data_IF_859137644978
#
_entry.id   IF_859137644978
#
_cell.length_a   1.000
_cell.length_b   1.000
_cell.length_c   1.000
_cell.angle_alpha   90.00
_cell.angle_beta   90.00
_cell.angle_gamma   90.00
#
_symmetry.space_group_name_H-M   'P 1'
#
loop_
_entity.id
_entity.type
_entity.pdbx_description
1 polymer ?
#
# COMPACT_ATOMS: atom_id res chain seq x y z
N UNK A 1 -8.80 21.81 -6.67
CA UNK A 1 -8.47 21.34 -8.07
C UNK A 1 -6.68 21.61 -8.26
N UNK A 2 -6.78 20.05 -8.86
CA UNK A 2 -5.55 19.57 -8.95
C UNK A 2 -4.94 20.17 -10.71
N UNK A 3 -4.30 21.13 -10.98
CA UNK A 3 -4.21 21.41 -11.80
C UNK A 3 -3.36 20.51 -13.07
N UNK A 4 -3.30 19.80 -14.10
CA UNK A 4 -2.64 18.94 -14.93
C UNK A 4 -1.14 19.77 -14.56
N UNK A 5 -0.51 19.03 -14.33
CA UNK A 5 1.20 19.63 -14.15
C UNK A 5 1.79 17.72 -14.80
N UNK A 6 3.20 17.90 -15.07
CA UNK A 6 3.99 17.07 -15.62
C UNK A 6 3.71 15.43 -14.88
N UNK A 7 3.47 15.89 -13.41
CA UNK A 7 3.03 14.89 -12.61
C UNK A 7 2.02 13.79 -13.00
N UNK A 8 1.11 13.65 -13.87
CA UNK A 8 0.46 13.12 -14.28
C UNK A 8 0.73 12.04 -15.40
N UNK A 9 2.00 12.62 -16.16
CA UNK A 9 2.99 11.88 -16.88
C UNK A 9 3.27 10.35 -16.16
N UNK A 10 3.37 10.43 -14.45
CA UNK A 10 3.87 9.37 -13.11
C UNK A 10 2.82 9.02 -12.93
N UNK A 11 1.91 9.49 -13.05
CA UNK A 11 0.60 8.91 -12.26
C UNK A 11 0.18 8.09 -13.51
N UNK A 12 0.27 7.92 -14.70
CA UNK A 12 -0.49 7.39 -15.98
C UNK A 12 0.05 6.13 -15.56
N UNK A 13 0.97 5.76 -15.07
CA UNK A 13 1.89 4.44 -14.66
C UNK A 13 1.30 4.13 -13.22
N UNK A 14 1.94 5.01 -12.25
CA UNK A 14 1.98 4.81 -10.41
C UNK A 14 0.58 5.38 -10.31
N UNK A 15 -0.28 5.15 -10.93
CA UNK A 15 -1.76 5.20 -10.22
C UNK A 15 -2.51 4.07 -9.58
N UNK A 16 -1.81 3.36 -9.48
CA UNK A 16 -2.46 1.65 -9.23
C UNK A 16 -3.57 0.97 -10.11
N UNK A 17 -3.72 -0.33 -9.97
CA UNK A 17 -4.36 -0.96 -10.84
C UNK A 17 -5.53 -1.41 -9.66
N UNK A 18 -5.86 -1.46 -8.59
CA UNK A 18 -6.90 -1.81 -8.07
C UNK A 18 -7.45 -0.72 -6.43
N UNK A 19 -8.30 -1.12 -6.55
CA UNK A 19 -8.95 0.07 -4.98
C UNK A 19 -9.83 -1.18 -4.85
N UNK A 20 -10.61 0.47 -3.87
CA UNK A 20 -11.97 -0.76 -2.86
C UNK A 20 -12.69 -0.80 -3.43
N UNK A 21 -13.17 -0.44 -4.31
CA UNK A 21 -14.39 -0.55 -5.19
C UNK A 21 -14.49 -1.96 -6.69
N UNK A 22 -12.85 -1.79 -6.47
CA UNK A 22 -12.69 -2.99 -7.52
C UNK A 22 -12.56 -4.29 -6.64
N UNK A 23 -12.50 -4.24 -5.24
CA UNK A 23 -12.16 -5.78 -4.17
C UNK A 23 -13.75 -5.67 -3.84
N UNK A 24 -14.67 -5.04 -3.99
CA UNK A 24 -16.20 -5.06 -3.39
C UNK A 24 -16.69 -5.43 -4.82
N UNK A 25 -16.80 -4.97 -6.07
CA UNK A 25 -17.13 -5.95 -6.86
C UNK A 25 -17.00 -7.25 -7.28
N UNK A 26 -15.97 -7.98 -6.91
CA UNK A 26 -15.08 -8.73 -7.38
C UNK A 26 -15.60 -9.56 -5.63
N UNK A 27 -16.26 -9.49 -4.16
CA UNK A 27 -16.76 -9.84 -3.83
C UNK A 27 -17.80 -9.74 -3.20
N UNK A 28 -18.71 -8.98 -4.01
CA UNK A 28 -19.83 -8.92 -4.50
C UNK A 28 -20.83 -10.21 -4.47
N UNK A 29 -21.99 -10.19 -3.42
CA UNK A 29 -22.71 -11.75 -3.11
C UNK A 29 -21.89 -12.89 -2.48
N UNK A 30 -20.91 -12.48 -2.49
CA UNK A 30 -19.73 -13.54 -1.68
C UNK A 30 -20.00 -13.40 -0.32
N UNK A 31 -20.05 -14.68 0.48
CA UNK A 31 -19.73 -14.52 1.77
C UNK A 31 -18.17 -14.66 2.27
N UNK A 32 -18.11 -13.61 3.09
CA UNK A 32 -16.14 -13.51 3.38
C UNK A 32 -15.37 -14.04 4.01
N UNK A 33 -16.60 -15.16 4.52
CA UNK A 33 -15.61 -16.54 5.60
C UNK A 33 -15.89 -17.73 4.74
N UNK A 34 -16.22 -17.83 3.62
CA UNK A 34 -16.30 -18.69 3.07
C UNK A 34 -15.43 -19.18 1.15
N UNK A 35 -14.75 -19.67 1.75
CA UNK A 35 -13.92 -20.45 0.25
C UNK A 35 -14.74 -19.90 -1.37
N UNK A 36 -14.51 -19.22 -2.10
CA UNK A 36 -14.56 -19.29 -3.23
C UNK A 36 -13.51 -19.50 -4.42
N UNK A 37 -13.58 -20.40 -5.24
CA UNK A 37 -12.93 -20.58 -6.37
C UNK A 37 -13.03 -19.58 -7.73
N UNK A 38 -13.93 -18.61 -7.55
CA UNK A 38 -14.20 -17.33 -8.33
C UNK A 38 -13.54 -16.15 -8.17
N UNK A 39 -13.29 -16.04 -6.96
CA UNK A 39 -12.24 -14.80 -5.93
C UNK A 39 -11.08 -14.96 -7.23
N UNK A 40 -10.79 -13.59 -7.84
CA UNK A 40 -9.62 -13.48 -8.24
C UNK A 40 -8.51 -12.39 -7.12
N UNK A 41 -7.05 -13.05 -7.49
CA UNK A 41 -5.68 -12.41 -6.93
C UNK A 41 -6.12 -10.61 -7.53
N UNK A 42 -6.14 -9.93 -6.44
CA UNK A 42 -6.38 -8.40 -6.70
C UNK A 42 -5.03 -7.34 -6.08
N UNK A 43 -4.05 -6.80 -6.76
CA UNK A 43 -3.10 -5.82 -6.84
C UNK A 43 -3.12 -5.07 -7.27
N UNK A 44 -2.90 -3.64 -5.77
CA UNK A 44 -3.02 -2.32 -6.27
C UNK A 44 -1.59 -2.53 -7.46
N UNK A 45 -0.77 -3.35 -7.59
CA UNK A 45 0.84 -3.08 -8.14
C UNK A 45 1.57 -2.02 -7.40
N UNK A 46 2.76 -2.34 -7.87
CA UNK A 46 4.12 -2.06 -6.91
C UNK A 46 4.13 -0.36 -7.27
N UNK A 47 4.15 0.60 -6.77
CA UNK A 47 5.18 1.77 -6.68
C UNK A 47 3.31 2.61 -7.10
N UNK A 48 2.43 2.09 -6.66
CA UNK A 48 0.94 2.79 -6.57
C UNK A 48 1.26 4.03 -6.33
N UNK A 49 2.41 4.99 -6.49
CA UNK A 49 2.39 6.63 -5.45
C UNK A 49 1.43 7.49 -5.87
N UNK A 50 0.25 7.14 -6.71
CA UNK A 50 -0.46 8.24 -7.26
C UNK A 50 -1.78 7.63 -6.41
N UNK A 51 -2.37 6.41 -6.10
CA UNK A 51 -2.91 6.07 -5.25
C UNK A 51 -2.42 6.62 -3.79
N UNK A 52 -1.89 6.38 -3.26
CA UNK A 52 -1.11 7.12 -1.97
C UNK A 52 -1.31 8.81 -2.02
N UNK A 53 -0.96 9.03 -3.09
CA UNK A 53 -1.50 10.84 -3.05
C UNK A 53 -2.65 11.18 -3.37
N UNK A 54 -3.28 10.55 -4.10
CA UNK A 54 -4.68 10.44 -3.75
C UNK A 54 -5.78 9.82 -2.47
N UNK A 55 -4.78 9.26 -1.87
CA UNK A 55 -5.97 8.96 -0.39
C UNK A 55 -7.27 8.36 -0.82
N UNK A 56 -7.95 9.08 0.04
CA UNK A 56 -9.54 8.09 0.18
C UNK A 56 -10.22 8.71 -0.96
N UNK A 57 -9.43 9.86 -1.91
CA UNK A 57 -10.33 10.25 -3.18
C UNK A 57 -9.89 8.90 -4.44
N UNK A 58 -8.74 8.30 -4.34
CA UNK A 58 -8.46 7.13 -5.24
C UNK A 58 -9.18 5.60 -4.48
N UNK A 59 -9.09 5.87 -3.57
CA UNK A 59 -9.26 4.61 -2.38
C UNK A 59 -8.49 3.04 -2.75
N UNK A 60 -6.99 3.54 -3.25
CA UNK A 60 -6.14 2.78 -3.79
C UNK A 60 -6.00 1.77 -2.38
N UNK A 61 -5.76 1.89 -1.40
CA UNK A 61 -5.92 0.91 -0.39
C UNK A 61 -7.34 0.58 0.15
N UNK A 62 -7.42 -0.77 0.64
CA UNK A 62 -8.91 -0.82 1.55
C UNK A 62 -9.20 -0.03 2.39
N UNK A 63 -10.52 0.25 2.03
CA UNK A 63 -11.31 1.52 3.11
C UNK A 63 -12.62 0.93 3.60
N UNK A 64 -12.46 0.54 5.02
CA UNK A 64 -13.15 -0.26 5.08
C UNK A 64 -14.70 0.59 5.36
N UNK A 65 -16.01 0.32 5.44
CA UNK A 65 -17.00 0.88 5.56
C UNK A 65 -17.01 1.16 6.72
N UNK A 66 -17.94 2.42 6.87
CA UNK A 66 -17.87 3.09 8.43
C UNK A 66 -16.84 3.70 8.91
N UNK A 67 -15.02 3.98 8.60
CA UNK A 67 -13.73 4.22 8.58
C UNK A 67 -14.15 5.48 8.09
N UNK A 68 -13.17 6.88 8.77
CA UNK A 68 -13.08 7.95 7.94
C UNK A 68 -11.36 7.34 7.47
N UNK A 69 -11.07 8.55 5.98
CA UNK A 69 -9.97 8.08 5.56
C UNK A 69 -9.84 9.50 5.22
N UNK A 70 -8.20 9.66 5.32
CA UNK A 70 -7.63 11.11 4.91
C UNK A 70 -7.88 11.20 3.08
N UNK A 71 -8.55 12.38 2.33
CA UNK A 71 -7.83 12.07 1.08
C UNK A 71 -6.86 13.29 0.66
N UNK A 72 -6.41 13.15 -0.16
CA UNK A 72 -5.53 14.26 -1.33
C UNK A 72 -3.78 14.38 0.00
N UNK A 73 -3.23 13.38 0.39
CA UNK A 73 -1.41 13.59 0.79
C UNK A 73 -0.81 14.19 0.28
N UNK A 74 -0.82 15.64 0.32
CA UNK A 74 0.48 16.20 0.47
C UNK A 74 1.29 16.19 0.76
N UNK A 75 3.05 16.33 0.39
CA UNK A 75 3.84 16.46 1.03
C UNK A 75 4.52 17.48 1.97
N UNK A 76 3.39 19.14 1.31
CA UNK A 76 4.09 20.14 2.22
C UNK A 76 2.76 21.01 2.07
N UNK A 77 1.75 21.40 3.40
CA UNK A 77 0.96 22.14 3.35
C UNK A 77 0.46 23.57 2.80
N UNK A 78 1.77 24.00 2.54
CA UNK A 78 2.00 25.04 1.34
C UNK A 78 2.00 24.79 0.02
N UNK A 79 1.29 25.90 -0.71
CA UNK A 79 0.95 25.95 -2.00
C UNK A 79 2.68 25.65 -3.07
N UNK A 80 3.12 25.22 -3.60
CA UNK A 80 4.27 25.20 -4.38
C UNK A 80 5.23 24.39 -3.73
N UNK A 81 5.62 23.60 -2.90
CA UNK A 81 6.79 23.06 -2.08
C UNK A 81 6.72 21.85 -2.00
N UNK A 82 7.48 21.10 -3.03
CA UNK A 82 8.03 19.36 -2.84
C UNK A 82 6.56 18.76 -3.32
N UNK A 83 5.14 19.54 -4.30
CA UNK A 83 4.08 18.81 -4.13
C UNK A 83 4.23 17.42 -5.67
N UNK A 84 4.96 17.62 -6.48
CA UNK A 84 4.65 17.37 -7.29
C UNK A 84 6.38 16.34 -7.53
N UNK A 85 5.81 15.20 -8.31
CA UNK A 85 6.93 14.24 -8.72
C UNK A 85 8.62 14.40 -8.63
N UNK A 86 8.20 15.50 -9.84
CA UNK A 86 9.65 16.25 -10.08
C UNK A 86 10.58 16.71 -9.62
N UNK A 87 9.50 17.42 -7.69
CA UNK A 87 10.73 17.84 -6.85
C UNK A 87 11.28 16.81 -6.34
N UNK A 88 11.06 15.95 -6.02
CA UNK A 88 11.19 14.69 -5.08
C UNK A 88 12.09 14.09 -6.26
N UNK A 89 12.06 13.28 -7.51
CA UNK A 89 12.62 12.48 -7.84
C UNK A 89 13.04 12.85 -9.42
N UNK A 90 14.08 12.66 -9.58
CA UNK A 90 14.88 13.12 -10.76
C UNK A 90 14.38 11.77 -12.17
N UNK A 91 13.66 12.55 -13.11
CA UNK A 91 12.69 12.07 -14.27
C UNK A 91 14.07 11.35 -15.07
N UNK A 92 15.09 11.62 -15.07
CA UNK A 92 16.04 10.78 -15.71
C UNK A 92 16.97 9.47 -15.35
N UNK A 93 17.64 9.84 -13.76
CA UNK A 93 17.98 9.10 -13.12
C UNK A 93 17.32 8.10 -12.64
N UNK A 94 15.79 8.07 -12.33
CA UNK A 94 14.84 6.81 -11.71
C UNK A 94 14.95 7.18 -9.67
N UNK A 95 15.73 8.01 -9.47
CA UNK A 95 16.28 8.04 -8.15
C UNK A 95 15.41 9.25 -7.40
N UNK A 96 15.25 9.48 -6.24
CA UNK A 96 15.03 9.98 -5.46
C UNK A 96 15.98 11.13 -5.05
N UNK A 97 16.20 12.44 -4.70
CA UNK A 97 16.53 13.42 -4.63
C UNK A 97 16.76 13.72 -3.12
N UNK A 98 17.17 12.87 -2.32
CA UNK A 98 17.49 12.96 -1.12
C UNK A 98 18.05 13.81 -0.52
N UNK A 99 19.05 14.63 -0.96
CA UNK A 99 19.57 15.95 -0.95
C UNK A 99 18.79 17.35 -0.50
N UNK A 100 17.23 16.75 -1.41
CA UNK A 100 16.60 18.08 -1.27
C UNK A 100 15.44 17.68 0.06
N UNK A 101 15.87 16.39 0.63
CA UNK A 101 15.21 16.29 2.26
C UNK A 101 15.61 17.43 3.34
N UNK A 102 17.00 17.18 3.15
CA UNK A 102 17.76 17.78 4.30
C UNK A 102 17.41 19.15 4.57
N UNK A 103 16.88 20.30 3.85
CA UNK A 103 16.26 21.64 3.55
C UNK A 103 15.38 21.94 4.88
N UNK A 104 14.68 20.69 4.49
CA UNK A 104 13.55 21.34 6.05
C UNK A 104 13.15 19.83 6.87
N UNK A 105 14.12 18.92 6.64
CA UNK A 105 14.04 17.47 7.76
C UNK A 105 15.38 17.28 8.63
N UNK A 106 16.37 18.04 7.94
CA UNK A 106 17.39 17.96 8.83
C UNK A 106 18.30 16.61 8.23
N UNK A 107 17.99 16.16 7.42
CA UNK A 107 18.20 14.31 6.85
C UNK A 107 17.80 14.13 5.68
N UNK A 108 19.01 13.63 5.29
CA UNK A 108 19.01 13.07 3.57
C UNK A 108 18.48 11.13 3.47
N UNK A 109 18.18 10.83 4.54
CA UNK A 109 17.49 9.93 4.75
C UNK A 109 16.33 9.44 5.27
N UNK A 110 15.25 9.45 4.21
CA UNK A 110 13.60 9.68 4.53
C UNK A 110 13.19 8.91 5.36
N UNK A 111 13.70 7.91 5.28
CA UNK A 111 13.23 6.47 5.97
C UNK A 111 13.42 7.49 7.62
N UNK A 112 13.84 8.15 8.29
CA UNK A 112 13.81 8.27 9.33
C UNK A 112 13.20 9.71 9.89
N UNK A 113 12.49 10.25 8.56
CA UNK A 113 11.59 11.65 8.44
C UNK A 113 10.65 10.94 9.45
N UNK A 114 9.64 11.73 10.54
CA UNK A 114 8.79 11.83 11.23
C UNK A 114 8.31 13.52 11.77
N UNK A 115 6.83 13.79 11.52
CA UNK A 115 6.52 15.36 11.55
C UNK A 115 5.40 15.08 12.71
N UNK A 116 5.23 14.13 13.38
CA UNK A 116 4.22 13.28 14.33
C UNK A 116 4.61 12.88 15.53
N UNK A 117 4.08 13.27 16.35
CA UNK A 117 4.55 12.34 18.15
C UNK A 117 3.30 11.03 18.16
N UNK A 118 2.52 11.21 16.98
CA UNK A 118 1.56 9.88 17.31
C UNK A 118 2.39 8.63 16.93
N UNK A 119 2.05 7.79 18.25
CA UNK A 119 2.82 6.05 17.98
C UNK A 119 1.55 5.44 17.29
N UNK A 120 1.57 5.06 16.04
CA UNK A 120 0.78 4.35 15.20
C UNK A 120 0.70 3.09 15.44
N UNK A 121 1.75 2.47 15.35
CA UNK A 121 2.13 0.99 15.39
C UNK A 121 1.59 0.67 17.47
N UNK A 122 1.89 0.98 18.32
CA UNK A 122 1.93 0.98 19.57
C UNK A 122 2.39 0.57 20.27
N UNK A 123 4.09 0.98 19.97
CA UNK A 123 5.06 0.28 20.18
C UNK A 123 5.78 1.16 21.61
N UNK A 124 5.40 2.16 21.77
CA UNK A 124 6.08 3.26 22.86
C UNK A 124 7.12 4.28 21.88
N UNK A 125 7.84 4.34 21.03
CA UNK A 125 8.63 4.93 20.14
C UNK A 125 7.73 5.72 19.35
N UNK A 126 8.03 7.25 19.72
CA UNK A 126 7.30 8.07 19.10
C UNK A 126 9.13 8.57 18.09
N UNK A 127 9.91 8.24 18.66
CA UNK A 127 11.08 8.67 17.89
C UNK A 127 11.78 8.49 16.12
N UNK A 128 10.68 7.25 16.25
CA UNK A 128 11.57 6.66 14.72
C UNK A 128 10.81 6.85 13.88
N UNK A 129 11.32 6.64 12.43
CA UNK A 129 11.02 7.17 11.21
C UNK A 129 9.19 6.80 10.68
N UNK A 130 8.57 7.54 10.15
CA UNK A 130 7.03 6.83 9.71
C UNK A 130 7.57 5.58 9.28
N UNK A 131 8.84 4.87 8.26
CA UNK A 131 8.88 4.45 7.87
C UNK A 131 8.82 3.07 8.52
N UNK A 132 9.42 3.22 10.07
CA UNK A 132 9.39 1.84 10.97
C UNK A 132 7.93 1.43 11.50
N UNK A 133 7.55 2.55 11.75
CA UNK A 133 5.89 2.61 11.94
C UNK A 133 5.23 1.87 11.05
N UNK A 134 5.07 2.22 9.78
CA UNK A 134 4.66 1.44 8.47
C UNK A 134 4.85 -0.20 8.20
N UNK A 135 6.38 -0.29 9.12
CA UNK A 135 6.94 -1.61 8.72
C UNK A 135 6.23 -2.66 10.06
N UNK A 136 6.48 -1.85 11.35
CA UNK A 136 5.66 -2.71 12.43
C UNK A 136 4.05 -3.22 11.95
N UNK A 137 3.38 -2.09 11.51
CA UNK A 137 2.12 -2.39 11.56
C UNK A 137 2.09 -3.88 10.52
N UNK A 138 2.67 -3.85 9.12
CA UNK A 138 2.52 -4.01 8.04
C UNK A 138 2.91 -5.57 8.43
N UNK A 139 4.11 -5.82 9.66
CA UNK A 139 3.94 -7.29 10.22
C UNK A 139 3.06 -7.45 11.08
N UNK A 140 2.50 -6.72 11.95
CA UNK A 140 1.43 -7.15 12.35
C UNK A 140 0.19 -7.34 11.91
N UNK A 141 -0.17 -6.80 10.96
CA UNK A 141 -1.24 -7.42 9.75
C UNK A 141 -0.76 -8.68 9.29
N UNK A 142 0.57 -9.43 8.61
CA UNK A 142 0.50 -10.12 8.60
C UNK A 142 0.88 -11.28 9.36
N UNK A 143 0.96 -11.28 10.29
CA UNK A 143 0.99 -12.35 11.82
C UNK A 143 -0.31 -12.69 12.02
N UNK A 144 -1.40 -11.32 12.11
CA UNK A 144 -3.20 -12.03 11.83
C UNK A 144 -3.69 -12.42 10.71
N UNK A 145 -3.16 -12.40 9.46
CA UNK A 145 -3.22 -13.29 8.22
C UNK A 145 -2.84 -14.48 8.27
N UNK A 146 -1.88 -14.52 9.11
CA UNK A 146 -1.38 -16.07 9.73
C UNK A 146 -2.05 -16.92 10.65
N UNK A 147 -2.64 -16.09 11.52
CA UNK A 147 -3.20 -16.86 12.78
C UNK A 147 -5.20 -16.94 12.21
N UNK A 148 -5.54 -16.11 11.18
CA UNK A 148 -6.80 -16.39 10.33
C UNK A 148 -6.50 -17.12 9.55
N UNK A 149 -5.76 -17.51 8.78
CA UNK A 149 -5.45 -18.34 7.72
C UNK A 149 -5.19 -19.90 8.92
N UNK A 150 -4.67 -20.28 9.70
CA UNK A 150 -4.31 -21.85 10.02
C UNK A 150 -5.91 -22.17 10.64
N UNK A 151 -6.68 -20.65 11.43
CA UNK A 151 -7.44 -21.12 11.86
C UNK A 151 -8.66 -21.22 10.64
N UNK A 152 -9.23 -21.32 9.54
CA UNK A 152 -10.05 -21.45 8.48
C UNK A 152 -9.39 -22.25 7.39
N UNK A 153 -7.86 -23.03 7.17
CA UNK A 153 -7.39 -23.86 6.64
C UNK A 153 -6.72 -24.13 5.88
N UNK A 154 -5.31 -23.42 6.35
CA UNK A 154 -4.18 -23.92 6.68
C UNK A 154 -3.35 -22.62 6.50
N UNK A 155 -2.23 -23.10 6.47
CA UNK A 155 -0.95 -21.83 6.38
C UNK A 155 -1.05 -21.06 5.54
N UNK A 156 -0.39 -19.49 5.46
CA UNK A 156 -0.44 -18.81 4.24
C UNK A 156 1.51 -17.43 4.58
N UNK A 157 2.07 -18.04 3.74
CA UNK A 157 3.54 -17.48 3.92
C UNK A 157 3.62 -16.56 2.59
N UNK A 158 4.42 -15.45 2.76
CA UNK A 158 4.82 -14.43 1.49
C UNK A 158 6.06 -14.53 0.92
N UNK A 159 5.99 -14.29 -0.08
CA UNK A 159 7.46 -14.00 -0.32
C UNK A 159 7.09 -13.09 -1.45
N UNK A 160 7.94 -11.69 -1.75
CA UNK A 160 7.74 -10.53 -1.76
C UNK A 160 8.47 -11.01 -3.89
N UNK A 161 9.41 -11.75 -3.98
CA UNK A 161 10.24 -11.90 -4.87
C UNK A 161 9.32 -12.87 -5.62
N UNK A 162 7.95 -13.80 -5.56
CA UNK A 162 7.39 -14.40 -6.15
C UNK A 162 5.92 -14.53 -6.09
N UNK A 163 5.54 -13.75 -7.53
CA UNK A 163 4.07 -13.49 -7.61
C UNK A 163 3.68 -14.61 -7.80
N UNK A 164 2.35 -15.09 -6.89
CA UNK A 164 1.46 -13.65 -6.65
C UNK A 164 1.83 -13.10 -4.99
N UNK A 165 2.86 -13.42 -4.67
CA UNK A 165 3.30 -13.29 -3.27
C UNK A 165 3.03 -14.18 -2.14
N UNK A 166 1.25 -14.70 -1.89
CA UNK A 166 1.15 -15.19 -1.15
C UNK A 166 0.61 -17.02 -1.35
N UNK A 167 1.57 -17.59 -0.32
CA UNK A 167 1.60 -19.38 -1.03
C UNK A 167 0.89 -20.23 0.63
N UNK A 168 0.39 -21.30 0.13
CA UNK A 168 -0.41 -22.27 0.80
C UNK A 168 1.10 -22.79 1.55
N UNK A 169 0.94 -23.67 2.49
CA UNK A 169 1.98 -24.68 3.28
C UNK A 169 2.73 -25.98 2.31
N UNK A 170 1.55 -26.22 0.96
CA UNK A 170 2.50 -26.86 0.46
C UNK A 170 3.19 -26.06 -0.69
N UNK A 171 3.92 -25.33 -0.43
CA UNK A 171 4.49 -24.07 -1.63
C UNK A 171 3.81 -23.39 -2.64
N UNK A 172 2.63 -24.10 -3.15
CA UNK A 172 1.86 -23.24 -4.31
C UNK A 172 0.92 -22.39 -3.70
N UNK A 173 0.90 -21.15 -5.17
CA UNK A 173 0.00 -20.27 -5.31
C UNK A 173 -1.45 -20.34 -4.56
N UNK A 174 -1.68 -19.79 -3.26
CA UNK A 174 -2.66 -20.09 -2.74
C UNK A 174 -4.31 -19.81 -3.49
N UNK A 175 -4.23 -18.89 -4.60
CA UNK A 175 -5.08 -18.46 -5.23
C UNK A 175 -5.30 -18.93 -6.61
N UNK A 176 -4.34 -20.26 -7.09
CA UNK A 176 -4.49 -20.72 -8.30
C UNK A 176 -5.02 -22.27 -7.56
N UNK A 177 -4.64 -22.74 -6.63
CA UNK A 177 -5.59 -23.74 -6.28
C UNK A 177 -6.84 -24.03 -5.95
N UNK A 178 -7.68 -22.63 -5.52
CA UNK A 178 -9.00 -22.13 -5.25
C UNK A 178 -9.32 -22.20 -6.94
N UNK A 179 -8.38 -22.41 -7.85
CA UNK A 179 -9.46 -21.88 -9.76
C UNK A 179 -8.98 -22.99 -10.24
N UNK A 180 -8.41 -23.54 -9.67
CA UNK A 180 -8.42 -25.43 -10.63
C UNK A 180 -9.20 -26.58 -10.07
N UNK A 181 -10.50 -26.66 -10.69
CA UNK A 181 -11.17 -27.70 -10.67
C UNK A 181 -10.05 -29.33 -10.58
N UNK A 182 -10.01 -29.10 -9.23
CA UNK A 182 -9.72 -30.70 -9.37
C UNK A 182 -10.34 -32.13 -10.69
N UNK A 183 -9.43 -31.84 -11.67
CA UNK A 183 -10.47 -33.12 -12.83
C UNK A 183 -9.92 -34.49 -11.55
#
# INVERSE_FOLDING_TARGET
NFLPDDSNFCISSHQGRDATTSMNAGLRGKDLDTVDAKIRFKNIHYFAAGATLFGADAQGAYMYEGKEYVGLNLHASEEGKANKCQDCHDAHALEPKVESCETCHDTTDPTTIRETDVDYDGDGDVAEGISGEVATLAEALYAQMQSYSEAHGGAITYDSHAYPYFFGADGKHIYYDLQTPKG
#
